data_IF_008091137840
#
_entry.id   IF_008091137840
#
_cell.length_a   1.000
_cell.length_b   1.000
_cell.length_c   1.000
_cell.angle_alpha   90.00
_cell.angle_beta   90.00
_cell.angle_gamma   90.00
#
_symmetry.space_group_name_H-M   'P 1'
#
loop_
_entity.id
_entity.type
_entity.pdbx_description
1 polymer ?
#
# COMPACT_ATOMS: atom_id res chain seq x y z
N UNK A 1 16.95 8.98 -1.81
CA UNK A 1 15.75 9.66 -1.10
C UNK A 1 14.34 9.35 -1.12
N UNK A 2 14.14 8.92 0.11
CA UNK A 2 12.90 8.03 0.12
C UNK A 2 11.22 9.32 -0.89
N UNK A 3 10.54 8.65 -1.36
CA UNK A 3 9.56 9.63 -1.87
C UNK A 3 8.50 9.83 -1.10
N UNK A 4 8.06 8.81 -0.08
CA UNK A 4 7.28 10.03 1.18
C UNK A 4 8.40 10.70 1.99
N UNK A 5 9.83 10.48 2.66
CA UNK A 5 10.26 11.43 3.16
C UNK A 5 9.94 13.18 2.11
N UNK A 6 10.27 12.91 0.74
CA UNK A 6 9.99 14.18 -0.20
C UNK A 6 8.37 14.75 0.10
N UNK A 7 7.03 14.07 0.13
CA UNK A 7 5.92 14.35 0.82
C UNK A 7 5.80 14.58 2.01
N UNK A 8 6.83 14.28 3.07
CA UNK A 8 6.14 14.64 4.64
C UNK A 8 7.12 16.51 4.35
N UNK A 9 8.53 17.03 3.90
CA UNK A 9 8.88 17.65 4.15
C UNK A 9 8.16 18.71 3.32
N UNK A 10 6.82 18.66 2.90
CA UNK A 10 6.34 19.36 1.82
C UNK A 10 4.77 19.79 3.03
N UNK A 11 4.91 19.29 4.23
CA UNK A 11 3.55 19.32 4.98
C UNK A 11 4.27 20.38 5.52
N UNK A 12 2.87 21.35 5.92
CA UNK A 12 2.76 22.40 6.46
C UNK A 12 3.24 22.51 7.93
N UNK A 13 3.98 23.29 8.29
CA UNK A 13 4.07 23.52 9.94
C UNK A 13 3.16 23.16 10.88
N UNK A 14 1.93 23.81 10.90
CA UNK A 14 0.52 23.43 11.48
C UNK A 14 0.58 22.30 11.21
N UNK A 15 1.16 20.86 11.62
CA UNK A 15 0.26 19.78 11.36
C UNK A 15 -1.21 19.52 11.52
N UNK A 16 -1.85 20.17 12.20
CA UNK A 16 -3.16 20.04 13.04
C UNK A 16 -4.22 20.65 11.22
N UNK A 17 -3.78 20.89 10.56
CA UNK A 17 -4.27 21.14 9.29
C UNK A 17 -4.94 20.41 8.35
N UNK A 18 -6.39 20.15 7.95
CA UNK A 18 -6.90 18.95 7.37
C UNK A 18 -5.43 18.74 6.00
N UNK A 19 -5.62 17.02 5.88
CA UNK A 19 -4.73 16.42 4.63
C UNK A 19 -5.71 15.83 3.81
N UNK A 20 -6.84 14.99 4.39
CA UNK A 20 -7.48 14.32 3.87
C UNK A 20 -9.12 14.62 4.34
N UNK A 21 -9.94 14.53 3.80
CA UNK A 21 -11.45 14.91 3.87
C UNK A 21 -12.15 12.93 3.85
N UNK A 22 -12.44 12.53 4.77
CA UNK A 22 -13.21 11.59 4.17
C UNK A 22 -14.97 11.91 3.72
N UNK A 23 -15.52 10.57 3.13
CA UNK A 23 -16.73 11.32 2.37
C UNK A 23 -17.87 11.53 3.39
N UNK A 24 -17.64 10.67 4.73
CA UNK A 24 -18.43 11.17 5.75
C UNK A 24 -18.46 12.65 6.40
N UNK A 25 -17.61 13.37 6.00
CA UNK A 25 -17.24 14.60 6.16
C UNK A 25 -16.40 15.01 7.64
N UNK A 26 -15.06 13.52 7.89
CA UNK A 26 -14.48 13.30 9.20
C UNK A 26 -13.41 14.14 8.38
N UNK A 27 -12.30 14.84 8.89
CA UNK A 27 -10.53 14.72 8.62
C UNK A 27 -9.85 13.98 9.06
N UNK A 28 -8.79 13.90 8.25
CA UNK A 28 -7.43 13.40 8.93
C UNK A 28 -6.63 14.18 8.49
N UNK A 29 -5.88 15.42 9.70
CA UNK A 29 -4.78 16.06 9.60
C UNK A 29 -3.45 15.65 9.43
N UNK A 30 -2.99 16.58 8.80
CA UNK A 30 -1.25 15.91 8.01
C UNK A 30 -0.82 15.22 9.64
N UNK A 31 -0.82 15.55 11.22
CA UNK A 31 -0.14 14.53 12.48
C UNK A 31 -1.13 13.34 12.12
N UNK A 32 -2.11 13.12 11.89
CA UNK A 32 -2.91 11.77 11.60
C UNK A 32 -2.51 11.33 10.77
N UNK A 33 -2.42 11.68 9.49
CA UNK A 33 -1.99 11.04 8.12
C UNK A 33 -0.26 11.08 8.15
N UNK A 34 0.53 11.44 9.09
CA UNK A 34 2.04 10.62 9.55
C UNK A 34 2.16 9.42 10.35
N UNK A 35 0.90 9.34 11.09
CA UNK A 35 0.93 8.47 12.49
C UNK A 35 0.60 7.37 12.25
N UNK A 36 -0.46 7.71 10.89
CA UNK A 36 -1.13 6.18 10.42
C UNK A 36 -0.18 5.96 9.26
N UNK A 37 0.30 6.32 8.94
CA UNK A 37 1.17 5.96 7.45
C UNK A 37 2.52 5.00 8.71
N UNK A 38 3.40 5.95 9.67
CA UNK A 38 3.72 5.21 10.61
C UNK A 38 3.61 3.82 10.59
N UNK A 39 2.26 3.81 11.64
CA UNK A 39 1.58 2.29 12.07
C UNK A 39 1.49 1.52 10.93
N UNK A 40 0.92 2.00 9.88
CA UNK A 40 0.63 0.83 8.55
C UNK A 40 2.55 0.54 8.66
N UNK A 41 3.15 1.46 8.36
CA UNK A 41 4.18 1.11 7.48
C UNK A 41 4.96 -0.36 8.82
N UNK A 42 4.71 -0.34 10.16
CA UNK A 42 5.08 -0.62 10.88
C UNK A 42 4.63 -2.00 10.92
N UNK A 43 3.42 -2.41 10.95
CA UNK A 43 2.61 -3.75 10.21
C UNK A 43 2.87 -4.04 9.34
N UNK A 44 3.12 -3.68 7.87
CA UNK A 44 3.84 -4.51 6.81
C UNK A 44 5.40 -5.14 7.23
N UNK A 45 6.28 -4.19 8.08
CA UNK A 45 7.00 -4.78 8.46
C UNK A 45 7.27 -5.69 9.48
N UNK A 46 6.44 -5.67 10.05
CA UNK A 46 5.63 -7.43 11.16
C UNK A 46 5.42 -8.45 10.02
N UNK A 47 5.02 -8.24 8.89
CA UNK A 47 4.72 -9.64 7.98
C UNK A 47 6.07 -10.13 7.52
N UNK A 48 7.33 -9.47 7.77
CA UNK A 48 8.72 -10.34 7.37
C UNK A 48 8.89 -9.12 5.81
N UNK A 49 8.16 -8.69 5.65
CA UNK A 49 8.50 -7.88 4.15
C UNK A 49 9.45 -7.46 4.26
N UNK A 50 10.68 -7.57 3.17
CA UNK A 50 11.59 -6.53 2.98
C UNK A 50 11.92 -5.39 2.67
N UNK A 51 12.24 -4.12 2.71
CA UNK A 51 11.85 -2.68 2.46
C UNK A 51 13.15 -3.08 1.48
N UNK A 52 13.47 -2.09 0.43
CA UNK A 52 14.24 -1.50 -0.99
C UNK A 52 15.64 -1.93 -0.27
N UNK A 53 16.80 -2.20 -0.79
CA UNK A 53 18.01 -2.01 -0.58
C UNK A 53 18.66 -1.57 -1.52
N UNK A 54 19.86 -1.05 -1.60
CA UNK A 54 20.82 -0.15 -3.05
C UNK A 54 20.88 -2.10 -3.98
N UNK A 55 20.49 -1.66 -5.24
CA UNK A 55 20.36 -2.36 -6.44
C UNK A 55 19.59 -3.54 -5.94
N UNK A 56 18.81 -3.42 -4.82
CA UNK A 56 17.61 -4.43 -4.75
C UNK A 56 15.81 -3.92 -4.77
N UNK A 57 15.11 -4.53 -5.18
CA UNK A 57 13.85 -4.05 -5.27
C UNK A 57 13.11 -4.20 -3.70
N UNK A 58 12.35 -3.32 -3.01
CA UNK A 58 11.51 -4.18 -2.37
C UNK A 58 10.81 -4.90 -2.06
N UNK A 59 10.16 -5.78 -1.19
CA UNK A 59 9.17 -6.92 -1.85
C UNK A 59 7.68 -5.76 -2.01
N UNK A 60 7.29 -6.42 -3.10
CA UNK A 60 5.69 -5.92 -3.75
C UNK A 60 4.38 -6.10 -2.42
N UNK A 61 3.77 -5.09 -2.98
CA UNK A 61 2.34 -5.18 -2.19
C UNK A 61 1.50 -4.65 -3.18
N UNK A 62 0.58 -6.17 -3.86
CA UNK A 62 -0.11 -5.51 -4.61
C UNK A 62 -1.38 -5.13 -4.11
N UNK A 63 -2.48 -4.12 -4.58
CA UNK A 63 -3.84 -3.95 -4.38
C UNK A 63 -4.82 -3.76 -5.18
N UNK A 64 -5.93 -4.67 -5.40
CA UNK A 64 -7.12 -4.33 -5.90
C UNK A 64 -8.42 -3.76 -4.75
N UNK A 65 -8.18 -2.94 -5.07
CA UNK A 65 -9.41 -1.95 -3.62
C UNK A 65 -9.97 -1.13 -4.36
N UNK A 66 -11.35 -0.45 -3.97
CA UNK A 66 -11.91 0.51 -4.37
C UNK A 66 -11.08 2.24 -3.57
N UNK A 67 -11.42 2.96 -4.39
CA UNK A 67 -10.86 4.08 -3.73
C UNK A 67 -11.29 4.68 -2.41
N UNK A 68 -10.55 5.03 -1.49
CA UNK A 68 -10.38 5.23 -0.11
C UNK A 68 -9.37 6.14 0.68
N UNK A 69 -9.50 6.80 1.82
CA UNK A 69 -8.55 7.10 2.73
C UNK A 69 -7.20 6.00 2.81
N UNK A 70 -7.93 4.99 3.55
CA UNK A 70 -7.43 3.61 3.86
C UNK A 70 -6.47 3.12 2.75
N UNK A 71 -6.69 3.35 1.44
CA UNK A 71 -6.43 2.96 0.46
C UNK A 71 -5.02 3.72 0.20
N UNK A 72 -5.16 5.15 0.08
CA UNK A 72 -4.02 6.20 0.23
C UNK A 72 -3.39 5.95 1.21
N UNK A 73 -3.41 5.69 2.45
CA UNK A 73 -2.62 5.75 3.49
C UNK A 73 -1.74 4.31 3.09
N UNK A 74 -2.48 3.26 2.94
CA UNK A 74 -1.64 1.75 2.46
C UNK A 74 -0.67 2.19 1.45
N UNK A 75 -1.03 2.64 0.65
CA UNK A 75 0.25 3.41 -0.76
C UNK A 75 0.83 4.16 -0.02
N UNK A 76 1.00 5.02 0.89
CA UNK A 76 2.28 5.79 1.25
C UNK A 76 3.21 5.26 2.82
N UNK A 77 2.33 4.06 3.47
CA UNK A 77 2.75 3.50 4.16
C UNK A 77 3.97 2.35 3.08
N UNK A 78 3.41 2.06 1.79
CA UNK A 78 4.56 1.01 1.25
C UNK A 78 5.45 2.08 0.55
N UNK A 79 5.37 3.29 0.45
CA UNK A 79 6.52 4.72 0.17
C UNK A 79 7.24 4.31 1.46
N UNK A 80 6.87 5.01 2.74
CA UNK A 80 7.72 5.16 3.79
C UNK A 80 7.72 3.85 4.50
N UNK A 81 7.75 3.28 4.20
CA UNK A 81 8.66 1.53 4.33
C UNK A 81 9.48 0.82 3.38
N UNK A 82 9.67 1.58 2.42
CA UNK A 82 10.30 1.32 1.00
C UNK A 82 10.08 0.05 0.38
N UNK A 83 8.64 -0.24 0.57
CA UNK A 83 7.93 -1.33 -0.40
C UNK A 83 7.67 -0.51 -1.83
N UNK A 84 7.55 -2.20 -2.47
CA UNK A 84 7.29 -1.62 -4.02
C UNK A 84 5.63 -1.84 -3.76
N UNK A 85 5.20 -0.40 -4.34
CA UNK A 85 3.25 -0.82 -4.29
C UNK A 85 3.16 -1.09 -5.90
N UNK A 86 1.99 -1.91 -5.86
CA UNK A 86 1.25 -2.55 -7.54
C UNK A 86 0.01 -2.23 -7.59
N UNK A 87 -0.60 -1.15 -7.70
CA UNK A 87 -2.20 -0.55 -7.91
C UNK A 87 -2.91 -1.35 -9.20
N UNK A 88 -3.54 -2.41 -8.44
CA UNK A 88 -4.58 -2.74 -10.07
C UNK A 88 -5.79 -2.38 -10.03
N UNK A 89 -5.97 -2.16 -11.74
CA UNK A 89 -7.43 -1.60 -11.99
C UNK A 89 -8.82 -2.52 -11.07
N UNK A 90 -9.25 -1.76 -10.72
CA UNK A 90 -10.91 -2.81 -10.16
C UNK A 90 -11.23 -3.34 -11.00
N UNK A 91 -11.67 -3.07 -12.67
CA UNK A 91 -12.25 -3.66 -13.63
C UNK A 91 -11.52 -5.03 -13.95
N UNK A 92 -10.24 -5.24 -13.51
CA UNK A 92 -9.08 -6.14 -14.11
C UNK A 92 -10.24 -7.89 -13.77
N UNK A 93 -10.30 -8.61 -14.36
CA UNK A 93 -10.64 -10.04 -14.55
C UNK A 93 -9.60 -11.07 -13.95
N UNK A 94 -10.54 -12.01 -13.59
CA UNK A 94 -9.28 -13.44 -13.37
C UNK A 94 -7.81 -13.87 -14.03
N UNK A 95 -8.19 -13.65 -15.34
CA UNK A 95 -7.27 -13.87 -15.82
C UNK A 95 -5.97 -12.63 -16.05
N UNK A 96 -6.47 -11.51 -15.78
CA UNK A 96 -5.54 -10.57 -16.22
C UNK A 96 -4.89 -10.27 -14.86
N UNK A 97 -5.78 -10.47 -13.29
CA UNK A 97 -5.31 -10.56 -12.14
C UNK A 97 -4.17 -11.73 -11.85
N UNK A 98 -4.48 -13.42 -12.67
CA UNK A 98 -3.44 -13.94 -12.73
C UNK A 98 -1.83 -13.54 -13.41
N UNK A 99 -2.12 -12.84 -14.35
CA UNK A 99 -0.80 -12.60 -15.12
C UNK A 99 -0.41 -11.52 -14.31
N UNK A 100 -0.71 -10.36 -14.02
CA UNK A 100 -0.26 -9.45 -12.99
C UNK A 100 0.42 -10.19 -11.67
N UNK A 101 -0.60 -11.08 -10.76
CA UNK A 101 -0.06 -11.17 -9.80
C UNK A 101 1.67 -12.62 -10.13
N UNK A 102 1.54 -13.34 -11.21
CA UNK A 102 2.65 -14.51 -11.99
C UNK A 102 3.80 -13.49 -12.43
N UNK A 103 3.51 -12.12 -13.17
CA UNK A 103 4.75 -11.30 -13.31
C UNK A 103 5.11 -10.04 -12.08
N UNK A 104 4.32 -9.71 -11.04
CA UNK A 104 4.96 -9.47 -9.86
C UNK A 104 5.15 -9.64 -8.54
N UNK A 105 4.62 -11.10 -8.61
CA UNK A 105 4.96 -12.10 -7.10
C UNK A 105 4.88 -11.29 -5.63
N UNK A 106 3.69 -10.67 -5.90
CA UNK A 106 3.57 -9.83 -4.26
C UNK A 106 3.74 -10.70 -3.15
N UNK A 107 4.33 -10.10 -2.39
CA UNK A 107 4.62 -11.42 -0.85
C UNK A 107 3.04 -10.48 0.19
N UNK A 108 2.62 -9.33 -0.04
CA UNK A 108 0.80 -8.73 0.32
C UNK A 108 0.60 -8.87 -0.80
N UNK A 109 -1.13 -9.11 -0.48
CA UNK A 109 -2.16 -8.68 -2.16
C UNK A 109 -3.16 -8.38 -1.15
N UNK A 110 -3.80 -7.18 -1.05
CA UNK A 110 -4.83 -6.74 -0.33
C UNK A 110 -6.24 -6.26 -1.30
N UNK A 111 -7.16 -6.87 -1.09
CA UNK A 111 -8.28 -6.63 -2.00
C UNK A 111 -9.57 -6.35 -1.55
N UNK A 112 -10.57 -5.84 -2.02
CA UNK A 112 -11.98 -5.88 -1.54
C UNK A 112 -12.47 -6.74 -1.23
N UNK A 113 -13.02 -6.86 0.01
CA UNK A 113 -13.53 -8.16 0.77
C UNK A 113 -14.42 -8.83 0.03
N UNK A 114 -15.44 -8.83 -1.63
CA UNK A 114 -15.65 -9.01 -1.77
C UNK A 114 -15.00 -9.96 -3.05
N UNK A 115 -14.06 -9.72 -3.15
CA UNK A 115 -13.06 -10.54 -4.52
C UNK A 115 -12.20 -11.87 -3.33
N UNK A 116 -12.26 -11.94 -2.07
CA UNK A 116 -11.28 -12.46 -1.12
C UNK A 116 -11.09 -13.61 -1.57
N UNK A 117 -11.86 -14.50 -1.76
CA UNK A 117 -12.11 -16.12 -2.81
C UNK A 117 -11.59 -15.97 -3.84
N UNK A 118 -11.49 -15.06 -4.98
CA UNK A 118 -10.74 -15.09 -6.24
C UNK A 118 -9.65 -14.82 -6.08
N UNK A 119 -8.47 -13.98 -5.12
CA UNK A 119 -8.04 -13.69 -4.70
C UNK A 119 -6.71 -15.34 -4.11
N UNK A 120 -7.70 -15.43 -3.46
CA UNK A 120 -6.87 -16.73 -2.29
C UNK A 120 -6.94 -17.79 -3.65
N UNK A 121 -7.52 -18.29 -4.66
CA UNK A 121 -7.33 -19.27 -5.35
C UNK A 121 -6.45 -18.61 -6.77
N UNK A 122 -5.87 -17.24 -6.33
CA UNK A 122 -4.47 -16.65 -7.29
C UNK A 122 -3.14 -16.73 -7.38
N UNK A 123 -3.47 -16.00 -5.71
CA UNK A 123 -2.07 -15.86 -5.07
C UNK A 123 -1.21 -17.27 -4.80
N UNK A 124 -0.10 -17.26 -4.44
CA UNK A 124 1.05 -18.16 -4.44
C UNK A 124 0.69 -18.51 -2.91
N UNK A 125 1.73 -19.79 -2.35
CA UNK A 125 1.12 -19.72 -0.94
C UNK A 125 2.08 -18.90 0.08
N UNK A 126 2.98 -18.72 -0.44
CA UNK A 126 3.63 -17.55 0.29
C UNK A 126 3.19 -16.28 0.73
N UNK A 127 2.11 -15.92 -0.08
CA UNK A 127 1.68 -14.75 -0.36
C UNK A 127 0.51 -14.37 0.77
N UNK A 128 0.64 -13.50 1.76
CA UNK A 128 -1.11 -13.13 2.48
C UNK A 128 -1.63 -12.45 1.55
N UNK A 129 -3.01 -12.48 1.94
CA UNK A 129 -4.07 -11.61 1.56
C UNK A 129 -4.61 -11.43 2.57
N UNK A 130 -5.07 -9.97 2.62
CA UNK A 130 -5.83 -9.06 3.37
C UNK A 130 -6.79 -8.76 2.61
N UNK A 131 -7.79 -7.67 2.93
CA UNK A 131 -8.97 -7.04 2.47
C UNK A 131 -8.90 -6.45 2.85
N UNK A 132 -9.49 -4.99 2.07
CA UNK A 132 -10.00 -3.49 2.17
C UNK A 132 -10.93 -3.04 1.68
N UNK A 133 -12.39 -2.40 2.49
CA UNK A 133 -13.44 -1.84 1.83
C UNK A 133 -13.11 -0.67 1.81
N UNK A 134 -14.18 -0.50 0.85
CA UNK A 134 -14.31 1.27 0.28
C UNK A 134 -14.72 2.44 1.51
N UNK A 135 -15.07 1.59 2.60
CA UNK A 135 -15.32 2.16 4.17
C UNK A 135 -13.77 2.20 5.31
N UNK A 136 -13.10 1.88 4.71
CA UNK A 136 -12.12 1.47 5.68
C UNK A 136 -12.14 0.33 6.03
N UNK A 137 -13.24 -0.69 6.29
CA UNK A 137 -13.60 -1.80 7.05
C UNK A 137 -12.26 -2.93 5.98
N UNK A 138 -12.13 -4.00 7.15
CA UNK A 138 -11.61 -4.87 6.70
C UNK A 138 -10.49 -5.75 7.02
N UNK A 139 -9.95 -7.13 7.11
CA UNK A 139 -8.67 -7.95 8.06
C UNK A 139 -7.31 -6.87 7.82
N UNK A 140 -7.30 -6.27 6.68
CA UNK A 140 -6.24 -4.89 6.87
C UNK A 140 -6.25 -3.94 8.11
N UNK A 141 -7.41 -3.52 8.17
CA UNK A 141 -7.32 -2.67 9.15
C UNK A 141 -7.62 -3.12 10.72
N UNK A 142 -8.09 -4.05 10.50
CA UNK A 142 -8.29 -5.06 11.81
C UNK A 142 -7.02 -5.32 12.43
N UNK A 143 -6.24 -5.95 11.71
CA UNK A 143 -4.83 -6.58 11.71
C UNK A 143 -3.56 -5.84 11.83
N UNK A 144 -3.56 -4.26 11.66
CA UNK A 144 -3.03 -2.85 11.15
C UNK A 144 -3.36 -2.46 12.98
N UNK A 145 -4.39 -2.63 13.72
CA UNK A 145 -4.91 -1.34 14.34
C UNK A 145 -3.71 -1.73 15.86
N UNK A 146 -3.50 -2.65 16.05
CA UNK A 146 -2.74 -2.64 16.90
C UNK A 146 -1.00 -3.04 16.74
N UNK A 147 -0.79 -2.52 15.56
CA UNK A 147 0.98 -2.43 15.26
C UNK A 147 1.18 -1.37 15.79
N UNK A 148 2.72 -1.74 16.40
CA UNK A 148 3.50 -0.66 16.83
C UNK A 148 3.86 -0.19 15.21
N UNK A 149 4.10 1.51 15.36
CA UNK A 149 4.38 2.60 14.79
C UNK A 149 5.69 2.33 14.24
N UNK A 150 6.53 2.25 13.15
CA UNK A 150 7.43 2.41 12.23
C UNK A 150 7.72 4.00 12.52
N UNK A 151 8.54 4.48 13.24
CA UNK A 151 8.71 5.99 13.43
C UNK A 151 9.60 6.41 12.55
N UNK A 152 10.50 5.63 11.97
CA UNK A 152 11.47 5.93 10.66
C UNK A 152 11.00 6.28 9.24
N UNK A 153 11.72 6.60 8.01
CA UNK A 153 11.54 6.47 6.95
C UNK A 153 12.52 5.65 6.33
N UNK A 154 12.01 4.66 5.60
CA UNK A 154 13.54 3.32 5.14
C UNK A 154 14.26 4.47 3.80
N UNK A 155 15.38 3.93 3.90
CA UNK A 155 16.64 4.78 3.22
C UNK A 155 16.16 4.35 1.86
N UNK A 156 16.28 4.83 0.88
CA UNK A 156 15.93 4.26 -0.71
C UNK A 156 16.58 5.08 -1.34
N UNK A 157 17.23 4.74 -2.97
CA UNK A 157 17.96 5.38 -3.53
C UNK A 157 17.29 6.06 -4.73
N UNK A 158 17.66 6.70 -5.75
CA UNK A 158 16.84 7.25 -6.39
C UNK A 158 16.35 6.44 -7.46
N UNK A 159 17.07 5.47 -7.83
CA UNK A 159 16.73 3.92 -8.65
C UNK A 159 15.85 3.21 -8.26
N UNK A 160 15.40 3.07 -6.90
CA UNK A 160 14.71 1.87 -5.91
C UNK A 160 13.41 2.16 -6.72
N UNK A 161 12.22 1.35 -7.07
CA UNK A 161 11.21 1.00 -7.66
C UNK A 161 10.56 1.47 -6.41
N UNK A 162 9.37 2.18 -6.53
CA UNK A 162 8.49 2.91 -5.71
C UNK A 162 7.25 2.23 -5.93
N UNK A 163 6.82 2.31 -7.33
CA UNK A 163 5.72 1.43 -7.67
C UNK A 163 5.79 1.25 -8.87
N UNK A 164 5.11 0.05 -9.39
CA UNK A 164 4.85 -0.94 -10.71
C UNK A 164 3.48 -0.58 -11.36
N UNK A 165 3.36 -0.08 -12.49
CA UNK A 165 2.00 0.73 -12.91
C UNK A 165 2.34 0.08 -14.46
N UNK A 166 1.18 -1.10 -14.76
CA UNK A 166 0.84 -1.29 -15.82
C UNK A 166 0.22 -0.84 -16.96
N UNK A 167 0.87 -0.44 -17.95
CA UNK A 167 0.00 0.48 -18.96
C UNK A 167 -1.07 -0.09 -19.79
N UNK A 168 -1.84 -0.10 -20.29
CA UNK A 168 -2.52 -1.00 -21.30
C UNK A 168 -1.96 -0.75 -22.28
N UNK A 169 -1.05 -1.93 -22.91
CA UNK A 169 -0.05 -1.86 -23.80
C UNK A 169 -1.14 -2.15 -25.27
N UNK A 170 -0.98 -0.90 -26.11
CA UNK A 170 -1.14 -1.05 -27.74
C UNK A 170 -0.25 -2.22 -27.85
N UNK A 171 -0.74 -3.59 -27.76
CA UNK A 171 0.15 -4.44 -28.42
C UNK A 171 -0.29 -4.15 -30.20
N UNK A 172 0.21 -3.63 -30.77
CA UNK A 172 0.61 -3.50 -32.27
C UNK A 172 0.68 -4.95 -32.68
#
# INVERSE_FOLDING_TARGET
>A
DNLYQWFQSQFPEDRAKPALIHPDGSILSYAELDQETARLAGWLRGLDLKPSQPGVPGDRVSAQVPKSVNALLLYLACLRGGFVFHPMNPAYQREELRYFLENTEPKLVVCAPERCEQFAELIATDTQLHTLGGTGSGSLTEAAADAEPHSGISSTEADNLAALLYSSGTTG
#
